data_IF_363648254651
#
_entry.id   IF_363648254651
#
_cell.length_a   1.000
_cell.length_b   1.000
_cell.length_c   1.000
_cell.angle_alpha   90.00
_cell.angle_beta   90.00
_cell.angle_gamma   90.00
#
_symmetry.space_group_name_H-M   'P 1'
#
loop_
_entity.id
_entity.type
_entity.pdbx_description
1 polymer ?
#
# COMPACT_ATOMS: atom_id res chain seq x y z
N UNK A 1 -33.04 16.52 0.90
CA UNK A 1 -32.31 14.79 1.44
C UNK A 1 -30.77 15.95 1.73
N UNK A 2 -30.45 16.06 3.12
CA UNK A 2 -29.51 16.93 3.27
C UNK A 2 -27.90 16.17 2.69
N UNK A 3 -27.12 17.20 2.61
CA UNK A 3 -26.01 16.41 1.95
C UNK A 3 -24.73 16.47 2.87
N UNK A 4 -24.48 15.23 3.36
CA UNK A 4 -23.30 15.54 4.13
C UNK A 4 -22.08 15.31 3.79
N UNK A 5 -20.72 16.33 4.08
CA UNK A 5 -19.65 16.12 3.53
C UNK A 5 -18.64 16.06 4.29
N UNK A 6 -17.61 15.03 3.96
CA UNK A 6 -16.61 14.38 5.09
C UNK A 6 -15.23 14.73 3.85
N UNK A 7 -13.98 15.32 4.40
CA UNK A 7 -13.24 15.45 3.70
C UNK A 7 -11.63 14.95 4.25
N UNK A 8 -10.93 14.25 3.33
CA UNK A 8 -9.38 14.02 4.31
C UNK A 8 -8.21 14.63 3.76
N UNK A 9 -6.99 14.30 4.64
CA UNK A 9 -5.77 15.14 3.43
C UNK A 9 -5.38 13.82 2.60
N UNK A 10 -4.74 13.94 1.61
CA UNK A 10 -4.20 13.45 0.38
C UNK A 10 -2.98 12.59 1.05
N UNK A 11 -2.14 12.87 2.16
CA UNK A 11 -1.39 11.59 2.86
C UNK A 11 -2.41 10.60 3.21
N UNK A 12 -3.98 10.93 4.07
CA UNK A 12 -4.04 10.06 4.66
C UNK A 12 -5.15 9.09 3.10
N UNK A 13 -4.91 9.25 2.06
CA UNK A 13 -5.86 8.62 1.06
C UNK A 13 -4.22 7.47 0.77
N UNK A 14 -2.97 8.38 0.68
CA UNK A 14 -1.82 7.66 0.17
C UNK A 14 -1.27 6.65 0.77
N UNK A 15 -1.68 6.76 2.15
CA UNK A 15 -1.25 5.89 3.34
C UNK A 15 -2.88 4.69 3.38
N UNK A 16 -3.85 5.00 3.50
CA UNK A 16 -4.86 3.85 2.80
C UNK A 16 -4.73 3.28 1.71
N UNK A 17 -4.34 4.02 0.42
CA UNK A 17 -3.68 3.05 -0.76
C UNK A 17 -2.77 2.28 -0.66
N UNK A 18 -1.43 2.77 0.56
CA UNK A 18 -0.08 1.81 0.36
C UNK A 18 -0.53 0.46 1.24
N UNK A 19 -1.65 1.06 2.28
CA UNK A 19 -1.97 -0.40 3.35
C UNK A 19 -3.00 -1.22 2.67
N UNK A 20 -3.38 -0.88 1.63
CA UNK A 20 -4.72 -1.26 0.69
C UNK A 20 -3.52 -1.88 -0.36
N UNK A 21 -3.01 -2.04 -1.00
CA UNK A 21 -1.76 -2.71 -1.55
C UNK A 21 -1.12 -3.10 -0.72
N UNK A 22 -0.58 -3.69 -0.09
CA UNK A 22 0.11 -4.23 0.78
C UNK A 22 1.42 -3.83 0.73
N UNK A 23 1.68 -2.70 0.24
CA UNK A 23 3.33 -1.67 0.48
C UNK A 23 3.84 -1.69 1.80
N UNK A 24 5.13 -2.25 1.76
CA UNK A 24 5.46 -1.97 3.48
C UNK A 24 6.98 -1.06 3.51
N UNK A 25 6.89 -0.63 2.17
CA UNK A 25 8.53 -0.13 2.37
C UNK A 25 8.46 1.31 1.02
N UNK A 26 9.50 2.51 1.22
CA UNK A 26 9.83 3.41 0.49
C UNK A 26 8.63 4.53 0.84
N UNK A 27 8.86 5.96 0.21
CA UNK A 27 7.97 6.93 0.15
C UNK A 27 6.70 7.00 -0.65
N UNK A 28 5.37 7.04 -0.57
CA UNK A 28 4.61 7.31 -1.69
C UNK A 28 3.83 8.10 -1.37
N UNK A 29 3.27 8.64 -2.59
CA UNK A 29 2.36 10.00 -2.69
C UNK A 29 1.16 9.19 -3.57
N UNK A 30 0.07 10.06 -3.38
CA UNK A 30 -1.54 10.01 -4.46
C UNK A 30 -0.90 10.50 -5.91
N UNK A 31 -1.03 9.88 -6.69
CA UNK A 31 -1.08 9.81 -8.35
C UNK A 31 -2.70 10.10 -8.78
N UNK A 32 -2.54 10.93 -9.72
CA UNK A 32 -3.65 11.01 -10.36
C UNK A 32 -3.52 11.55 -11.99
N UNK A 33 -3.87 10.43 -12.46
CA UNK A 33 -4.05 10.35 -14.53
C UNK A 33 -4.72 11.90 -14.72
N UNK A 34 -4.54 12.87 -15.09
CA UNK A 34 -5.36 13.68 -15.82
C UNK A 34 -5.28 13.95 -16.99
N UNK A 35 -6.53 14.10 -17.62
CA UNK A 35 -6.49 14.33 -19.13
C UNK A 35 -7.21 16.36 -19.08
N UNK A 36 -6.66 16.32 -20.29
CA UNK A 36 -6.75 17.66 -20.65
C UNK A 36 -7.77 17.35 -21.77
N UNK A 37 -8.58 18.27 -22.56
CA UNK A 37 -9.84 18.09 -23.75
C UNK A 37 -10.54 19.69 -23.72
N UNK A 38 -10.77 20.27 -24.99
CA UNK A 38 -11.30 21.45 -24.88
C UNK A 38 -12.70 20.86 -25.47
N UNK A 39 -13.69 21.78 -25.34
CA UNK A 39 -15.15 21.39 -25.88
C UNK A 39 -15.76 22.79 -26.06
N UNK A 40 -17.19 22.63 -26.42
CA UNK A 40 -18.21 23.18 -26.17
C UNK A 40 -19.14 22.81 -25.02
N UNK A 41 -19.85 23.89 -23.89
CA UNK A 41 -21.29 23.54 -23.38
C UNK A 41 -22.41 24.78 -23.75
N UNK A 42 -23.30 24.12 -23.42
CA UNK A 42 -24.21 25.24 -23.54
C UNK A 42 -25.10 25.75 -22.22
N UNK A 43 -24.82 26.59 -21.86
CA UNK A 43 -25.35 27.47 -20.89
C UNK A 43 -27.11 27.32 -20.28
N UNK A 44 -27.80 27.78 -19.30
CA UNK A 44 -28.65 27.82 -18.80
C UNK A 44 -29.99 28.74 -19.74
N UNK A 45 -28.97 29.42 -20.35
CA UNK A 45 -29.97 30.43 -20.87
C UNK A 45 -29.33 30.45 -22.14
N UNK A 46 -28.84 29.15 -22.81
CA UNK A 46 -28.90 28.83 -24.54
C UNK A 46 -27.77 28.91 -25.13
N UNK A 47 -26.63 30.17 -24.45
CA UNK A 47 -25.56 30.39 -25.14
C UNK A 47 -24.60 29.22 -25.34
N UNK A 48 -23.92 29.08 -26.31
CA UNK A 48 -22.62 28.21 -26.61
C UNK A 48 -21.81 28.80 -25.81
N UNK A 49 -20.73 27.92 -24.89
CA UNK A 49 -19.34 28.50 -24.72
C UNK A 49 -18.07 27.61 -24.79
N UNK A 50 -16.98 27.78 -25.12
CA UNK A 50 -16.17 26.75 -25.04
C UNK A 50 -15.91 26.85 -23.47
N UNK A 51 -14.90 25.55 -23.54
CA UNK A 51 -14.67 24.79 -22.01
C UNK A 51 -13.47 24.08 -21.98
N UNK A 52 -12.89 23.96 -21.16
CA UNK A 52 -11.75 23.20 -20.74
C UNK A 52 -12.11 21.98 -19.61
N UNK A 53 -12.16 20.97 -20.34
CA UNK A 53 -12.37 19.55 -19.15
C UNK A 53 -11.03 18.95 -18.64
N UNK A 54 -11.16 19.14 -17.78
CA UNK A 54 -9.86 18.13 -16.96
C UNK A 54 -10.57 16.87 -16.43
N UNK A 55 -10.45 15.66 -17.20
CA UNK A 55 -10.93 14.96 -16.60
C UNK A 55 -9.73 14.20 -15.43
N UNK A 56 -10.15 13.11 -14.17
CA UNK A 56 -9.94 12.48 -13.62
C UNK A 56 -9.98 11.14 -13.90
N UNK A 57 -8.84 10.62 -14.99
CA UNK A 57 -9.07 9.54 -15.19
C UNK A 57 -8.71 7.85 -14.29
N UNK A 58 -7.28 8.25 -13.49
CA UNK A 58 -7.11 7.30 -12.52
C UNK A 58 -6.94 7.82 -11.05
N UNK A 59 -6.86 7.20 -9.73
CA UNK A 59 -6.13 7.49 -8.54
C UNK A 59 -5.21 6.34 -8.33
N UNK A 60 -4.47 6.69 -8.21
CA UNK A 60 -3.47 5.24 -7.49
C UNK A 60 -2.98 6.38 -6.40
N UNK A 61 -0.86 5.39 -6.34
CA UNK A 61 -0.29 5.71 -5.50
C UNK A 61 1.43 5.73 -6.55
N UNK A 62 2.44 6.59 -6.46
CA UNK A 62 3.35 7.00 -6.50
C UNK A 62 4.73 6.70 -5.79
N UNK A 63 5.87 6.10 -6.20
CA UNK A 63 7.05 5.89 -5.75
C UNK A 63 7.60 6.97 -5.63
N UNK A 64 8.48 7.39 -5.00
CA UNK A 64 9.22 8.78 -4.62
C UNK A 64 10.15 8.36 -4.41
N UNK A 65 11.58 8.78 -4.32
CA UNK A 65 13.18 8.27 -4.29
C UNK A 65 13.65 8.76 -3.03
N UNK A 66 12.33 10.34 -2.68
CA UNK A 66 13.13 11.28 -1.49
C UNK A 66 11.73 11.53 -1.01
N UNK A 67 11.98 11.60 0.78
CA UNK A 67 10.59 12.35 1.09
C UNK A 67 9.98 13.68 0.84
N UNK A 68 8.73 14.09 0.60
CA UNK A 68 8.28 15.07 1.02
C UNK A 68 7.61 15.37 1.22
N UNK A 69 6.87 16.59 1.33
CA UNK A 69 5.14 17.02 1.87
C UNK A 69 4.04 16.59 1.63
N UNK A 70 4.01 15.99 0.45
CA UNK A 70 3.19 15.07 -0.17
C UNK A 70 3.38 13.29 -0.21
N UNK A 71 4.43 12.87 0.45
CA UNK A 71 4.60 12.09 0.53
C UNK A 71 4.14 11.14 1.98
N UNK A 72 3.98 9.52 2.31
CA UNK A 72 3.91 8.98 3.95
C UNK A 72 5.10 7.80 3.28
N UNK A 73 5.95 7.46 4.72
CA UNK A 73 6.49 6.31 4.63
C UNK A 73 5.71 5.27 4.64
N UNK A 74 5.53 4.36 3.90
CA UNK A 74 5.01 3.06 4.06
C UNK A 74 5.55 1.74 5.02
N UNK A 75 6.86 2.12 5.62
CA UNK A 75 7.26 1.04 6.86
C UNK A 75 6.53 2.11 7.88
N UNK A 76 6.13 3.06 7.95
CA UNK A 76 5.50 3.93 9.41
C UNK A 76 3.54 3.60 9.23
N UNK A 77 3.28 3.59 7.84
CA UNK A 77 1.69 3.25 7.56
C UNK A 77 1.68 2.21 7.65
N UNK A 78 2.11 1.35 7.12
CA UNK A 78 2.38 0.08 7.29
C UNK A 78 3.28 -0.67 7.58
N UNK A 79 3.23 -1.29 8.90
CA UNK A 79 4.59 -2.08 9.20
C UNK A 79 4.60 -3.46 8.77
N UNK A 80 5.45 -4.13 8.63
CA UNK A 80 5.54 -5.45 8.57
C UNK A 80 5.00 -6.48 9.74
N UNK A 81 4.25 -6.80 10.02
CA UNK A 81 4.45 -7.75 11.49
C UNK A 81 5.83 -8.76 11.36
N UNK A 82 6.35 -8.48 12.57
CA UNK A 82 7.30 -9.22 13.46
C UNK A 82 6.57 -10.79 13.74
N UNK A 83 7.35 -11.31 12.86
CA UNK A 83 7.51 -13.16 13.18
C UNK A 83 7.72 -13.00 14.52
N UNK A 84 6.78 -12.97 15.60
CA UNK A 84 7.13 -13.26 16.93
C UNK A 84 7.75 -14.90 16.77
N UNK A 85 9.17 -14.95 16.37
CA UNK A 85 9.40 -16.19 16.97
C UNK A 85 9.55 -16.97 18.08
N UNK A 86 8.34 -17.61 18.48
CA UNK A 86 7.86 -17.79 19.71
C UNK A 86 8.07 -19.62 19.18
N UNK A 87 8.42 -20.40 19.06
CA UNK A 87 8.74 -21.57 19.60
C UNK A 87 10.04 -22.15 18.84
N UNK A 88 11.37 -21.68 20.25
CA UNK A 88 12.41 -21.95 20.30
C UNK A 88 12.20 -23.36 21.12
N UNK A 89 11.23 -23.91 21.34
CA UNK A 89 10.61 -25.49 22.67
C UNK A 89 10.68 -26.53 21.88
N UNK A 90 11.39 -26.69 20.89
CA UNK A 90 10.84 -28.04 20.39
C UNK A 90 12.14 -28.49 20.07
N UNK A 91 13.07 -28.94 21.35
CA UNK A 91 14.05 -29.65 22.22
C UNK A 91 13.55 -31.04 23.11
N UNK A 92 13.51 -32.19 22.38
CA UNK A 92 13.13 -33.11 23.19
C UNK A 92 12.33 -34.39 22.54
N UNK A 93 12.51 -35.09 22.07
CA UNK A 93 12.52 -36.60 21.41
C UNK A 93 13.46 -37.31 20.49
N UNK A 94 14.39 -37.44 20.46
CA UNK A 94 14.86 -38.54 19.68
C UNK A 94 16.25 -38.53 19.72
N UNK A 95 16.44 -39.51 21.18
CA UNK A 95 17.98 -39.73 21.26
C UNK A 95 18.13 -41.09 20.27
N UNK A 96 18.74 -41.25 19.49
CA UNK A 96 18.86 -42.76 18.73
C UNK A 96 19.93 -42.96 19.84
N UNK A 97 19.28 -44.44 19.78
CA UNK A 97 20.66 -45.27 20.21
C UNK A 97 21.60 -45.65 19.77
N UNK A 98 22.83 -45.32 20.14
CA UNK A 98 24.24 -45.88 19.35
C UNK A 98 23.92 -47.65 19.86
N UNK A 99 24.33 -48.11 18.13
CA UNK A 99 24.34 -49.43 18.48
C UNK A 99 26.05 -49.64 18.68
N UNK A 100 26.17 -50.08 20.22
CA UNK A 100 26.91 -50.98 20.43
C UNK A 100 27.48 -51.69 19.96
N UNK A 101 28.61 -52.13 19.12
CA UNK A 101 29.61 -53.42 18.87
C UNK A 101 29.65 -54.15 19.99
N UNK A 102 29.12 -55.27 18.80
CA UNK A 102 29.26 -56.74 19.77
C UNK A 102 30.24 -57.59 18.82
N UNK A 103 31.37 -57.43 19.24
CA UNK A 103 33.19 -58.46 18.83
C UNK A 103 32.24 -59.92 19.74
N UNK A 104 32.62 -61.14 19.67
CA UNK A 104 32.77 -61.71 19.78
C UNK A 104 33.75 -63.06 18.48
N UNK A 105 34.33 -62.47 18.97
CA UNK A 105 35.95 -64.31 18.79
C UNK A 105 34.67 -65.31 18.78
N UNK A 106 34.86 -66.29 17.71
CA UNK A 106 34.66 -67.87 18.12
C UNK A 106 35.60 -68.31 16.53
#
# INVERSE_FOLDING_TARGET
MAEAKITFAYKDLAALLVKHAGIHEGHWGVYYELGIAGGHTRLPNGDEVPVAIVPIGQVGIHRFDKPGGLTVDAAEVNPRRKRVTGDAREVRDEKAPTKKKLSKRT
#
